data_IF_945447909882
#
_entry.id   IF_945447909882
#
_cell.length_a   1.000
_cell.length_b   1.000
_cell.length_c   1.000
_cell.angle_alpha   90.00
_cell.angle_beta   90.00
_cell.angle_gamma   90.00
#
_symmetry.space_group_name_H-M   'P 1'
#
loop_
_entity.id
_entity.type
_entity.pdbx_description
1 polymer ?
#
# COMPACT_ATOMS: atom_id res chain seq x y z
N UNK A 1 -10.67 0.75 12.86
CA UNK A 1 -10.90 -0.53 12.16
C UNK A 1 -10.77 0.29 10.80
N UNK A 2 -9.53 -0.41 9.98
CA UNK A 2 -10.17 0.03 8.33
C UNK A 2 -10.66 -0.74 7.46
N UNK A 3 -11.88 -0.38 6.54
CA UNK A 3 -12.40 -1.05 5.59
C UNK A 3 -11.84 -0.89 4.36
N UNK A 4 -12.05 -2.17 3.38
CA UNK A 4 -11.36 -2.21 2.35
C UNK A 4 -12.18 -2.86 1.36
N UNK A 5 -12.47 -1.62 -0.04
CA UNK A 5 -13.14 -1.95 -0.69
C UNK A 5 -13.32 -2.51 -2.31
N UNK A 6 -13.65 -2.97 -2.80
CA UNK A 6 -13.03 -3.13 -4.19
C UNK A 6 -15.06 -3.53 -5.10
N UNK A 7 -14.86 -4.04 -6.22
CA UNK A 7 -15.72 -4.27 -7.14
C UNK A 7 -16.18 -4.98 -7.04
N UNK A 8 -17.10 -5.70 -7.25
CA UNK A 8 -17.25 -7.35 -7.47
C UNK A 8 -17.49 -7.78 -9.32
N UNK A 9 -16.95 -9.09 -9.21
CA UNK A 9 -16.60 -9.60 -10.62
C UNK A 9 -17.63 -8.99 -11.58
N UNK A 10 -18.71 -9.18 -11.37
CA UNK A 10 -19.91 -9.44 -12.26
C UNK A 10 -20.53 -7.89 -12.58
N UNK A 11 -20.18 -6.73 -11.89
CA UNK A 11 -20.67 -5.11 -12.18
C UNK A 11 -19.94 -4.81 -13.11
N UNK A 12 -20.67 -4.34 -14.58
CA UNK A 12 -19.91 -3.20 -15.14
C UNK A 12 -19.76 -1.86 -15.11
N UNK A 13 -20.57 -1.37 -13.88
CA UNK A 13 -19.49 -0.03 -13.69
C UNK A 13 -19.25 -0.10 -12.69
N UNK A 14 -17.55 -0.35 -12.75
CA UNK A 14 -16.48 -0.93 -11.35
C UNK A 14 -16.95 0.46 -10.63
N UNK A 15 -17.53 1.67 -10.78
CA UNK A 15 -17.41 2.80 -9.60
C UNK A 15 -18.66 2.49 -8.83
N UNK A 16 -19.76 2.37 -9.64
CA UNK A 16 -20.76 2.20 -8.63
C UNK A 16 -20.75 1.08 -7.32
N UNK A 17 -20.24 -0.15 -7.32
CA UNK A 17 -19.81 -1.06 -6.06
C UNK A 17 -18.88 -0.03 -5.23
N UNK A 18 -18.00 0.75 -5.47
CA UNK A 18 -16.95 1.30 -4.72
C UNK A 18 -18.28 2.54 -3.95
N UNK A 19 -18.70 3.58 -4.93
CA UNK A 19 -19.17 4.39 -4.24
C UNK A 19 -20.55 3.52 -3.27
N UNK A 20 -21.05 2.48 -3.70
CA UNK A 20 -21.78 1.33 -1.96
C UNK A 20 -21.49 1.26 -1.31
N UNK A 21 -19.88 0.89 -1.16
CA UNK A 21 -19.31 0.18 -0.18
C UNK A 21 -19.15 1.67 0.75
N UNK A 22 -18.58 2.56 0.25
CA UNK A 22 -18.09 3.72 0.79
C UNK A 22 -19.49 4.21 1.42
N UNK A 23 -20.52 4.43 1.09
CA UNK A 23 -21.95 4.98 1.51
C UNK A 23 -22.35 4.21 2.23
N UNK A 24 -22.28 2.78 2.50
CA UNK A 24 -23.00 1.73 3.13
C UNK A 24 -21.91 1.88 4.65
N UNK A 25 -20.32 1.28 4.20
CA UNK A 25 -19.57 1.22 5.20
C UNK A 25 -18.97 2.07 6.08
N UNK A 26 -18.72 3.59 5.26
CA UNK A 26 -18.49 4.94 5.78
C UNK A 26 -18.43 4.99 7.38
N UNK A 27 -19.79 5.40 7.47
CA UNK A 27 -20.13 5.19 8.80
C UNK A 27 -19.59 4.71 9.98
N UNK A 28 -19.58 3.59 9.63
CA UNK A 28 -18.44 2.48 10.07
C UNK A 28 -17.32 2.56 10.26
N UNK A 29 -16.21 3.18 9.49
CA UNK A 29 -14.91 3.19 9.42
C UNK A 29 -13.82 4.07 9.75
N UNK A 30 -12.67 3.76 10.80
CA UNK A 30 -12.10 4.53 11.15
C UNK A 30 -10.90 4.99 9.95
N UNK A 31 -11.19 4.47 8.90
CA UNK A 31 -10.37 4.89 7.41
C UNK A 31 -11.28 3.84 6.53
N UNK A 32 -11.44 4.19 5.26
CA UNK A 32 -11.61 3.81 3.69
C UNK A 32 -10.48 3.23 3.09
N UNK A 33 -10.41 2.44 2.18
CA UNK A 33 -9.64 1.71 1.29
C UNK A 33 -10.15 1.68 -0.17
N UNK A 34 -9.94 2.25 -1.08
CA UNK A 34 -9.87 1.80 -2.74
C UNK A 34 -9.25 1.03 -3.56
N UNK A 35 -9.62 -0.02 -3.17
CA UNK A 35 -8.66 -1.17 -3.38
C UNK A 35 -8.80 -1.56 -5.27
N UNK A 36 -7.98 -0.84 -6.20
CA UNK A 36 -7.46 -1.10 -7.41
C UNK A 36 -6.70 -1.91 -8.06
N UNK A 37 -5.92 -3.04 -6.91
CA UNK A 37 -4.60 -3.79 -7.67
C UNK A 37 -5.08 -5.35 -6.93
N UNK A 38 -5.84 -5.85 -6.71
CA UNK A 38 -6.12 -7.44 -7.10
C UNK A 38 -5.47 -7.66 -8.07
N UNK A 39 -4.65 -8.53 -7.92
CA UNK A 39 -4.29 -9.06 -9.64
C UNK A 39 -5.15 -10.34 -10.29
N UNK A 40 -6.52 -10.58 -9.26
CA UNK A 40 -7.31 -11.92 -9.27
C UNK A 40 -8.68 -11.57 -9.80
N UNK A 41 -9.07 -10.14 -9.68
CA UNK A 41 -9.95 -9.47 -10.70
C UNK A 41 -10.07 -8.98 -12.12
N UNK A 42 -10.16 -10.08 -13.39
CA UNK A 42 -9.72 -9.57 -14.31
C UNK A 42 -10.13 -7.74 -14.59
N UNK A 43 -9.37 -7.20 -15.43
CA UNK A 43 -9.56 -5.83 -15.77
C UNK A 43 -9.21 -4.66 -14.40
N UNK A 44 -9.30 -5.37 -13.20
CA UNK A 44 -9.19 -4.54 -11.85
C UNK A 44 -8.48 -3.21 -11.95
N UNK A 45 -6.59 -3.91 -12.50
CA UNK A 45 -5.34 -2.83 -12.30
C UNK A 45 -5.76 -1.90 -13.57
N UNK A 46 -6.38 -1.98 -14.50
CA UNK A 46 -7.22 -1.17 -15.60
C UNK A 46 -7.46 0.17 -15.21
N UNK A 47 -8.16 -0.02 -13.31
CA UNK A 47 -8.76 0.94 -13.20
C UNK A 47 -7.52 2.39 -12.17
N UNK A 48 -6.24 1.72 -12.68
CA UNK A 48 -5.15 2.64 -12.10
C UNK A 48 -4.79 3.26 -12.97
N UNK A 49 -5.51 3.37 -14.46
CA UNK A 49 -4.84 4.52 -15.42
C UNK A 49 -5.40 5.55 -15.25
N UNK A 50 -4.79 6.81 -15.79
CA UNK A 50 -5.54 8.26 -15.66
C UNK A 50 -6.79 8.53 -15.34
N UNK A 51 -7.15 8.53 -16.29
CA UNK A 51 -8.83 8.75 -16.62
C UNK A 51 -9.79 7.85 -15.59
N UNK A 52 -9.57 6.61 -15.57
CA UNK A 52 -10.32 5.86 -15.29
C UNK A 52 -10.10 5.97 -13.75
N UNK A 53 -8.97 6.47 -12.78
CA UNK A 53 -8.83 6.75 -11.71
C UNK A 53 -9.78 8.33 -11.23
N UNK A 54 -9.35 9.23 -12.05
CA UNK A 54 -9.95 10.35 -11.82
C UNK A 54 -11.01 9.92 -11.76
N UNK A 55 -12.18 9.30 -12.63
CA UNK A 55 -13.50 9.16 -12.50
C UNK A 55 -13.89 8.43 -11.68
N UNK A 56 -13.26 7.05 -11.32
CA UNK A 56 -13.46 6.08 -9.85
C UNK A 56 -13.27 7.26 -8.39
N UNK A 57 -12.28 7.98 -8.29
CA UNK A 57 -12.27 8.66 -6.99
C UNK A 57 -13.15 10.13 -7.07
N UNK A 58 -13.17 10.64 -8.34
CA UNK A 58 -14.28 11.55 -8.35
C UNK A 58 -15.86 11.24 -7.64
N UNK A 59 -16.18 9.78 -8.42
CA UNK A 59 -17.44 9.37 -7.56
C UNK A 59 -17.55 8.97 -6.61
N UNK A 60 -16.16 8.58 -5.79
CA UNK A 60 -16.37 7.80 -4.99
C UNK A 60 -16.07 9.34 -3.43
N UNK A 61 -15.44 10.32 -3.81
CA UNK A 61 -15.34 11.67 -3.00
C UNK A 61 -16.36 12.27 -2.68
N UNK A 62 -17.33 12.01 -3.35
CA UNK A 62 -18.99 12.54 -3.94
C UNK A 62 -19.44 11.43 -2.79
N UNK A 63 -19.46 10.55 -2.71
CA UNK A 63 -20.13 9.51 -1.46
C UNK A 63 -19.81 9.38 -0.41
N UNK A 64 -18.68 9.98 -0.09
CA UNK A 64 -18.47 10.02 1.45
C UNK A 64 -19.43 10.36 2.76
N UNK A 65 -19.92 9.65 3.44
CA UNK A 65 -20.41 10.30 4.48
C UNK A 65 -19.76 11.34 5.10
N UNK A 66 -20.81 12.18 5.70
CA UNK A 66 -20.44 12.97 6.41
C UNK A 66 -20.37 12.99 8.48
N UNK A 67 -19.31 12.54 8.90
CA UNK A 67 -18.30 12.97 9.02
C UNK A 67 -17.57 12.16 8.08
N UNK A 68 -17.13 12.79 7.12
CA UNK A 68 -16.06 11.52 6.30
C UNK A 68 -14.72 11.11 7.14
N UNK A 69 -14.76 9.82 6.44
CA UNK A 69 -13.52 9.04 7.08
C UNK A 69 -12.53 9.50 6.42
N UNK A 70 -11.09 9.11 6.58
CA UNK A 70 -9.80 9.20 5.90
C UNK A 70 -9.98 8.30 4.45
N UNK A 71 -9.67 8.70 3.47
CA UNK A 71 -10.10 7.45 2.07
C UNK A 71 -8.71 7.33 1.65
N UNK A 72 -8.26 6.33 1.96
CA UNK A 72 -6.84 5.71 1.12
C UNK A 72 -6.53 5.03 -0.42
N UNK A 73 -5.85 4.87 -0.97
CA UNK A 73 -5.95 4.23 -2.49
C UNK A 73 -4.90 3.40 -2.03
N UNK A 74 -5.06 2.09 -2.56
CA UNK A 74 -4.41 0.60 -2.56
C UNK A 74 -4.00 0.45 -4.18
N UNK A 75 -2.56 0.07 -4.01
CA UNK A 75 -2.26 0.23 -5.74
C UNK A 75 -1.55 -1.05 -5.51
N UNK A 76 -1.36 -0.94 -7.36
CA UNK A 76 -0.24 -2.22 -7.32
C UNK A 76 1.02 -2.38 -7.75
N UNK A 77 2.39 -3.11 -7.03
CA UNK A 77 3.55 -3.02 -7.04
C UNK A 77 4.16 -2.89 -8.76
N UNK A 78 3.15 -3.13 -9.65
CA UNK A 78 3.33 -3.72 -10.98
C UNK A 78 3.60 -2.62 -12.25
N UNK A 79 3.41 -1.41 -11.60
CA UNK A 79 3.17 0.21 -13.06
C UNK A 79 4.35 0.42 -13.03
N UNK A 80 4.38 0.87 -14.12
CA UNK A 80 5.75 1.46 -15.13
C UNK A 80 5.84 2.89 -14.05
N UNK A 81 6.97 3.44 -14.66
CA UNK A 81 7.03 4.84 -13.76
C UNK A 81 6.21 5.85 -14.34
N UNK A 82 5.71 5.49 -15.75
CA UNK A 82 4.65 6.87 -15.73
C UNK A 82 3.16 6.80 -15.34
N UNK A 83 3.24 5.18 -15.32
CA UNK A 83 1.70 5.11 -14.73
C UNK A 83 1.61 5.17 -12.93
N UNK A 84 2.67 4.60 -12.01
CA UNK A 84 2.74 5.29 -11.07
C UNK A 84 2.86 6.69 -10.53
N UNK A 85 3.87 7.74 -11.68
CA UNK A 85 3.71 9.23 -11.44
C UNK A 85 2.21 9.42 -12.14
N UNK A 86 1.51 8.90 -12.48
CA UNK A 86 -0.08 9.44 -13.12
C UNK A 86 -1.17 8.89 -11.78
N UNK A 87 -0.75 7.59 -11.15
CA UNK A 87 -1.59 7.65 -9.48
C UNK A 87 -1.61 8.66 -9.00
N UNK A 88 -0.14 8.94 -8.65
CA UNK A 88 0.10 9.68 -7.66
C UNK A 88 -0.42 11.16 -7.55
N UNK A 89 0.14 11.55 -9.44
CA UNK A 89 -0.96 12.79 -9.22
C UNK A 89 -2.12 13.34 -9.01
N UNK A 90 -2.87 12.16 -9.49
CA UNK A 90 -4.46 11.88 -9.64
C UNK A 90 -4.85 11.88 -7.70
N UNK A 91 -3.97 11.12 -6.78
CA UNK A 91 -4.60 11.01 -5.52
C UNK A 91 -3.97 12.35 -5.07
N UNK A 92 -3.24 13.12 -5.78
CA UNK A 92 -2.86 14.35 -4.61
C UNK A 92 -4.32 14.97 -5.29
N UNK A 93 -4.26 15.13 -6.56
CA UNK A 93 -5.63 16.15 -7.18
C UNK A 93 -6.84 16.00 -6.78
N UNK A 94 -6.99 14.69 -6.59
CA UNK A 94 -8.89 14.23 -5.78
C UNK A 94 -8.89 14.26 -4.25
N UNK A 95 -7.34 14.62 -4.05
CA UNK A 95 -7.53 15.54 -2.31
C UNK A 95 -7.75 13.30 -1.37
N UNK A 96 -7.08 12.61 -2.00
CA UNK A 96 -6.90 11.50 -0.85
C UNK A 96 -6.57 11.51 0.30
N UNK A 97 -7.00 11.00 1.29
CA UNK A 97 -6.20 11.06 2.57
C UNK A 97 -4.83 10.57 2.74
N UNK A 98 -4.38 9.71 1.65
CA UNK A 98 -3.19 8.61 1.60
C UNK A 98 -3.00 7.22 0.95
N UNK A 99 -1.77 6.74 0.88
CA UNK A 99 -2.05 5.21 0.20
C UNK A 99 -1.30 4.24 0.49
N UNK A 100 -1.52 3.06 0.33
CA UNK A 100 -1.10 2.09 0.99
C UNK A 100 -0.63 0.90 -0.52
N UNK A 101 1.12 1.07 -0.32
CA UNK A 101 2.47 0.16 -0.84
C UNK A 101 2.71 -0.53 -0.56
N UNK A 102 2.56 -1.75 -1.09
CA UNK A 102 1.84 -2.61 -2.16
C UNK A 102 0.68 -3.42 -1.71
N UNK A 103 0.05 -3.89 -2.99
CA UNK A 103 -0.52 -4.72 -2.67
C UNK A 103 0.24 -6.40 -3.03
N UNK A 104 -0.36 -7.31 -4.12
CA UNK A 104 0.54 -8.12 -4.47
C UNK A 104 1.35 -8.48 -5.46
N UNK A 105 2.53 -9.08 -5.62
CA UNK A 105 2.92 -8.49 -7.43
C UNK A 105 3.01 -10.17 -8.05
N UNK A 106 2.80 -10.03 -9.60
CA UNK A 106 2.53 -10.75 -10.51
C UNK A 106 4.14 -11.48 -10.83
N UNK A 107 4.80 -10.60 -10.73
CA UNK A 107 6.26 -10.86 -10.93
C UNK A 107 6.56 -12.60 -10.25
N UNK A 108 7.79 -13.05 -10.98
CA UNK A 108 8.10 -14.34 -10.10
C UNK A 108 9.65 -14.23 -10.57
N UNK A 109 9.88 -14.12 -8.94
CA UNK A 109 11.80 -13.60 -9.65
C UNK A 109 12.06 -14.69 -9.26
N UNK A 110 13.64 -15.20 -10.34
CA UNK A 110 13.66 -16.68 -10.37
C UNK A 110 14.68 -17.80 -9.22
N UNK A 111 14.88 -16.34 -7.92
CA UNK A 111 15.87 -17.47 -6.82
C UNK A 111 14.47 -18.11 -6.05
N UNK A 112 12.80 -18.16 -6.96
CA UNK A 112 11.82 -18.56 -5.98
C UNK A 112 12.84 -20.19 -5.97
N UNK A 113 12.35 -20.78 -4.71
CA UNK A 113 12.98 -22.17 -4.83
C UNK A 113 11.12 -23.50 -4.64
N UNK A 114 9.96 -22.76 -4.56
CA UNK A 114 9.27 -23.67 -4.33
C UNK A 114 8.73 -24.31 -5.48
N UNK A 115 8.26 -25.49 -5.54
CA UNK A 115 7.93 -26.19 -6.45
C UNK A 115 6.14 -25.49 -7.36
N UNK A 116 5.91 -24.50 -6.33
CA UNK A 116 4.61 -23.94 -6.61
C UNK A 116 4.70 -22.44 -7.22
N UNK A 117 6.12 -22.15 -7.36
CA UNK A 117 6.53 -20.93 -7.72
C UNK A 117 6.08 -20.14 -9.38
N UNK A 118 5.18 -21.30 -9.85
CA UNK A 118 4.57 -21.09 -11.38
C UNK A 118 3.20 -20.94 -11.29
N UNK A 119 2.62 -20.81 -9.67
CA UNK A 119 0.99 -20.33 -9.81
C UNK A 119 0.44 -19.10 -10.14
N UNK A 120 -0.31 -19.17 -10.90
CA UNK A 120 -1.15 -17.83 -11.01
C UNK A 120 -1.67 -16.96 -9.91
N UNK A 121 -1.90 -16.14 -10.16
CA UNK A 121 -2.00 -14.64 -8.99
C UNK A 121 -1.16 -14.01 -8.46
N UNK A 122 -0.87 -13.79 -6.99
CA UNK A 122 -0.20 -12.63 -6.36
C UNK A 122 0.58 -13.57 -6.02
N UNK A 123 2.02 -13.15 -5.55
CA UNK A 123 2.99 -13.32 -4.78
C UNK A 123 3.07 -11.88 -3.91
N UNK A 124 2.95 -12.35 -2.74
CA UNK A 124 3.66 -12.00 -1.14
C UNK A 124 4.65 -12.29 -0.14
N UNK A 125 4.65 -11.93 0.67
CA UNK A 125 5.65 -12.19 1.62
C UNK A 125 7.24 -11.66 1.07
N UNK A 126 8.37 -12.47 1.85
CA UNK A 126 9.75 -11.75 1.67
C UNK A 126 10.52 -11.93 -0.04
N UNK A 127 9.87 -12.58 -0.91
CA UNK A 127 10.15 -11.46 -2.40
C UNK A 127 9.31 -10.79 -3.12
N UNK A 128 8.39 -10.15 -2.51
CA UNK A 128 8.21 -8.77 -2.65
C UNK A 128 8.57 -8.06 -1.70
N UNK A 129 9.39 -8.07 -0.97
CA UNK A 129 10.00 -6.64 0.19
C UNK A 129 10.81 -5.58 -0.44
N UNK A 130 11.95 -5.64 -1.53
CA UNK A 130 12.29 -5.08 -2.26
C UNK A 130 11.93 -4.27 -3.05
N UNK A 131 10.66 -4.89 -3.86
CA UNK A 131 10.21 -3.89 -5.18
C UNK A 131 9.04 -3.52 -4.58
N UNK A 132 8.21 -3.90 -3.02
CA UNK A 132 6.96 -2.91 -2.62
C UNK A 132 7.90 -1.83 -1.73
N UNK A 133 9.53 -1.85 -1.24
CA UNK A 133 10.30 -0.68 -1.04
C UNK A 133 10.30 0.09 -1.51
N UNK A 134 10.99 -0.13 -2.73
CA UNK A 134 10.98 0.78 -4.02
C UNK A 134 10.11 1.55 -4.41
N UNK A 135 9.10 0.82 -4.92
CA UNK A 135 7.98 1.53 -4.82
C UNK A 135 6.91 2.36 -4.03
N UNK A 136 6.93 2.39 -2.76
CA UNK A 136 6.82 2.96 -1.73
C UNK A 136 7.75 4.43 -1.71
N UNK A 137 9.22 4.40 -1.86
CA UNK A 137 10.09 5.36 -1.70
C UNK A 137 9.63 6.08 -3.19
N UNK A 138 9.40 5.55 -4.39
CA UNK A 138 9.19 6.44 -5.53
C UNK A 138 7.65 7.26 -5.34
N UNK A 139 6.79 6.64 -4.73
CA UNK A 139 5.30 7.36 -4.32
C UNK A 139 5.82 8.14 -3.22
N UNK A 140 6.55 8.48 -2.30
CA UNK A 140 6.79 9.24 -0.80
C UNK A 140 7.61 10.44 -2.01
N UNK A 141 8.27 10.22 -2.86
CA UNK A 141 9.31 11.29 -3.86
C UNK A 141 8.46 12.06 -4.75
N UNK A 142 7.59 11.46 -5.32
CA UNK A 142 6.26 11.98 -6.17
C UNK A 142 5.45 12.68 -5.53
N UNK A 143 5.05 12.27 -4.31
CA UNK A 143 3.87 12.91 -3.60
C UNK A 143 4.88 14.55 -2.67
N UNK A 144 6.13 14.02 -2.48
CA UNK A 144 7.63 15.04 -1.70
C UNK A 144 6.45 15.10 -0.34
N UNK A 145 5.98 13.69 0.09
CA UNK A 145 6.01 13.61 1.71
C UNK A 145 4.35 14.09 2.01
N UNK A 146 4.00 14.96 0.59
CA UNK A 146 2.12 15.39 0.64
C UNK A 146 1.01 14.17 1.75
N UNK A 147 1.34 12.68 1.31
CA UNK A 147 0.60 11.57 1.53
C UNK A 147 1.18 11.38 2.44
N UNK A 148 0.90 10.90 3.50
CA UNK A 148 0.64 9.60 4.23
C UNK A 148 0.66 8.22 3.38
N UNK A 149 2.12 7.18 3.90
CA UNK A 149 2.31 6.21 3.14
C UNK A 149 1.98 4.75 3.88
N UNK A 150 1.27 3.87 3.74
CA UNK A 150 1.27 2.86 4.20
C UNK A 150 1.95 1.99 3.75
N UNK A 151 3.22 1.12 4.63
CA UNK A 151 4.13 0.19 3.32
C UNK A 151 3.61 -1.26 3.85
N UNK A 152 3.41 -1.79 2.55
CA UNK A 152 2.71 -3.45 2.97
C UNK A 152 3.51 -4.03 1.99
N UNK A 153 4.17 -5.40 1.66
CA UNK A 153 4.61 -6.30 1.26
C UNK A 153 6.16 -6.67 1.67
N UNK A 154 6.12 -8.18 2.64
CA UNK A 154 7.59 -8.52 2.71
C UNK A 154 8.14 -8.59 4.48
N UNK A 155 7.32 -7.15 4.71
CA UNK A 155 7.84 -7.18 6.27
C UNK A 155 7.50 -7.75 7.07
N UNK A 156 9.08 -8.45 7.88
CA UNK A 156 8.86 -10.00 8.60
C UNK A 156 9.80 -9.86 9.82
N UNK A 157 9.98 -8.31 10.54
CA UNK A 157 10.86 -7.41 10.95
C UNK A 157 11.01 -6.28 11.87
N UNK A 158 11.39 -5.63 13.24
CA UNK A 158 11.14 -4.42 13.09
C UNK A 158 12.36 -3.40 12.14
N UNK A 159 13.56 -4.69 11.43
CA UNK A 159 14.26 -3.96 10.73
C UNK A 159 14.19 -3.81 8.99
N UNK A 160 12.59 -4.17 8.18
CA UNK A 160 12.19 -4.46 7.84
C UNK A 160 10.93 -3.16 8.26
N UNK A 161 9.87 -3.13 8.82
CA UNK A 161 9.78 -2.01 9.35
C UNK A 161 9.96 -0.55 9.01
N UNK A 162 11.13 -0.66 9.96
CA UNK A 162 11.99 0.75 9.73
C UNK A 162 12.78 0.83 8.52
N UNK A 163 13.34 -0.07 7.98
CA UNK A 163 13.35 0.20 6.37
C UNK A 163 12.54 1.11 5.57
N UNK A 164 10.80 0.00 6.01
CA UNK A 164 9.90 0.92 5.05
C UNK A 164 9.50 2.22 5.37
N UNK A 165 9.60 2.57 6.63
CA UNK A 165 9.67 3.98 7.39
C UNK A 165 10.45 4.98 6.77
N UNK A 166 11.98 4.79 6.81
CA UNK A 166 12.79 5.54 6.40
C UNK A 166 13.03 5.90 4.68
N UNK A 167 12.12 4.40 3.88
CA UNK A 167 11.92 5.04 2.63
C UNK A 167 10.63 5.62 2.73
N UNK A 168 10.17 5.91 3.81
CA UNK A 168 8.46 6.92 3.38
C UNK A 168 7.60 6.26 3.64
N UNK A 169 7.33 5.29 4.79
CA UNK A 169 5.93 4.71 5.25
C UNK A 169 5.50 5.65 6.41
N UNK A 170 4.66 6.42 6.79
CA UNK A 170 4.19 6.34 8.54
C UNK A 170 3.72 5.35 9.04
N UNK A 171 3.16 4.05 8.06
CA UNK A 171 2.50 2.78 8.96
C UNK A 171 3.00 1.49 8.34
N UNK A 172 2.99 0.57 8.67
CA UNK A 172 3.37 -0.61 8.09
C UNK A 172 2.02 -1.81 8.41
N UNK A 173 1.91 -2.47 7.11
CA UNK A 173 0.69 -3.83 7.18
C UNK A 173 1.55 -4.77 7.12
N UNK A 174 0.52 -6.24 7.82
CA UNK A 174 1.78 -7.06 8.29
C UNK A 174 0.73 -8.28 7.50
N UNK A 175 0.63 -9.34 6.86
CA UNK A 175 0.22 -10.80 6.10
C UNK A 175 0.69 -11.92 6.52
N UNK A 176 1.87 -11.93 5.40
CA UNK A 176 1.92 -13.15 4.83
C UNK A 176 3.03 -13.59 5.98
N UNK A 177 3.98 -12.82 6.60
CA UNK A 177 5.28 -13.21 8.11
C UNK A 177 4.38 -13.68 9.49
N UNK A 178 2.97 -13.44 9.31
CA UNK A 178 2.18 -13.58 10.46
C UNK A 178 1.84 -15.12 10.12
N UNK A 179 1.39 -15.65 8.63
CA UNK A 179 1.71 -17.65 8.59
C UNK A 179 2.81 -18.41 9.34
N UNK A 180 4.09 -17.06 9.12
CA UNK A 180 5.36 -18.10 9.27
C UNK A 180 5.38 -17.81 11.09
N UNK A 181 5.42 -17.25 11.54
CA UNK A 181 5.87 -16.54 12.98
C UNK A 181 4.74 -16.25 13.76
N UNK A 182 3.25 -16.40 13.53
CA UNK A 182 2.61 -16.35 14.59
C UNK A 182 2.04 -15.05 15.10
N UNK A 183 1.36 -14.30 15.90
CA UNK A 183 0.53 -13.17 16.33
C UNK A 183 1.40 -12.45 16.91
N UNK A 184 2.91 -13.56 17.73
CA UNK A 184 3.41 -12.78 18.38
C UNK A 184 4.51 -11.63 17.62
N UNK A 185 4.66 -11.68 16.03
CA UNK A 185 5.19 -11.38 14.98
C UNK A 185 5.70 -9.61 15.39
N UNK A 186 3.73 -9.13 15.57
CA UNK A 186 3.51 -7.86 15.86
C UNK A 186 4.11 -7.45 17.17
N UNK A 187 4.16 -7.49 18.21
CA UNK A 187 5.29 -7.04 19.43
C UNK A 187 6.12 -7.12 18.94
N UNK A 188 7.11 -8.30 18.83
CA UNK A 188 8.50 -8.29 18.72
C UNK A 188 9.39 -7.46 17.34
N UNK A 189 8.26 -7.29 16.26
CA UNK A 189 8.23 -5.82 15.22
C UNK A 189 8.43 -4.27 15.85
N UNK A 190 7.74 -4.34 17.05
CA UNK A 190 7.27 -3.07 17.77
C UNK A 190 8.54 -3.10 18.81
N UNK A 191 8.81 -3.63 18.93
CA UNK A 191 10.29 -3.96 20.41
C UNK A 191 11.11 -3.38 19.46
N UNK A 192 11.74 -4.06 18.45
CA UNK A 192 12.65 -4.57 17.37
C UNK A 192 12.79 -2.41 16.66
N UNK A 193 11.67 -2.28 16.26
CA UNK A 193 11.82 -0.89 15.84
C UNK A 193 12.20 0.04 16.72
N UNK A 194 11.28 0.15 18.25
CA UNK A 194 11.52 0.93 19.25
C UNK A 194 13.16 1.19 19.48
N UNK A 195 13.81 -0.10 19.29
CA UNK A 195 15.54 -0.06 19.65
C UNK A 195 15.88 0.43 18.22
N UNK A 196 15.53 0.03 17.14
CA UNK A 196 16.56 0.76 16.08
C UNK A 196 16.08 2.35 15.75
N UNK A 197 14.53 2.86 16.25
CA UNK A 197 14.46 4.36 16.56
C UNK A 197 15.16 4.96 17.38
N UNK A 198 15.64 4.26 18.70
CA UNK A 198 16.60 4.82 19.60
C UNK A 198 17.89 4.76 19.30
N UNK A 199 18.39 4.06 18.52
CA UNK A 199 19.47 3.70 17.86
C UNK A 199 20.33 4.86 17.22
N UNK A 200 19.39 5.02 16.18
CA UNK A 200 19.49 6.36 15.70
C UNK A 200 19.79 7.65 16.15
N UNK A 201 18.50 8.30 17.21
CA UNK A 201 18.60 9.06 18.13
C UNK A 201 17.17 9.41 17.57
N UNK A 202 16.15 9.07 17.07
CA UNK A 202 14.67 9.30 16.77
C UNK A 202 14.03 9.38 18.37
N UNK A 203 13.23 10.24 18.39
CA UNK A 203 12.14 10.37 19.68
C UNK A 203 10.54 9.68 19.21
N UNK A 204 10.84 9.62 17.65
CA UNK A 204 9.21 9.46 17.44
C UNK A 204 9.12 9.16 16.23
N UNK A 205 8.65 7.47 15.90
CA UNK A 205 8.76 7.02 14.58
C UNK A 205 8.69 7.91 13.37
N UNK A 206 7.42 9.45 13.16
CA UNK A 206 7.68 10.52 12.53
C UNK A 206 8.93 10.91 11.97
N UNK A 207 9.60 11.22 13.00
CA UNK A 207 11.25 11.84 12.28
C UNK A 207 11.76 11.08 11.59
N UNK A 208 11.93 9.61 11.75
CA UNK A 208 12.20 8.47 10.76
C UNK A 208 11.73 8.91 8.82
N UNK A 209 10.31 8.84 9.05
CA UNK A 209 9.75 8.95 8.13
C UNK A 209 10.35 9.80 6.73
N UNK A 210 10.68 9.06 5.75
CA UNK A 210 11.40 9.37 4.55
C UNK A 210 12.48 9.87 4.80
N UNK A 211 13.81 9.35 5.47
CA UNK A 211 15.03 10.34 5.81
C UNK A 211 15.95 9.04 4.65
N UNK A 212 15.41 8.04 3.87
CA UNK A 212 16.42 7.33 3.25
C UNK A 212 15.65 7.80 1.85
N UNK A 213 14.81 8.56 1.85
CA UNK A 213 14.02 8.78 0.34
C UNK A 213 14.50 9.18 -0.75
N UNK A 214 15.78 9.83 -0.41
CA UNK A 214 16.53 10.52 -1.35
C UNK A 214 17.65 9.87 -1.93
N UNK A 215 17.90 8.14 -0.93
CA UNK A 215 18.90 7.47 -1.66
C UNK A 215 18.20 6.44 -2.59
N UNK A 216 19.47 5.77 -3.52
CA UNK A 216 18.88 4.22 -3.64
C UNK A 216 18.70 3.09 -2.96
N UNK A 217 17.21 2.29 -3.29
CA UNK A 217 17.44 1.39 -1.40
C UNK A 217 17.53 0.17 -2.81
N UNK A 218 18.63 -0.92 -2.28
CA UNK A 218 19.25 -1.93 -2.52
C UNK A 218 18.61 -2.89 -1.95
N UNK A 219 18.10 -3.03 -0.69
CA UNK A 219 17.31 -4.18 0.02
C UNK A 219 18.40 -4.90 1.13
N UNK A 220 19.62 -4.44 0.72
CA UNK A 220 20.94 -5.17 1.51
C UNK A 220 21.42 -3.76 3.05
N UNK A 221 20.65 -3.00 2.60
CA UNK A 221 20.81 -1.83 3.36
C UNK A 221 19.46 -2.21 5.61
#
# INVERSE_FOLDING_TARGET
VGVNIGKNKDTGDAASDYVLGVATLGPLADYLVINVSSPNTPGLRALQGRTELEELLGRVMQALPDPAPPLLLKIAPDLDDAGLRDVVEVALETGIDGMIVSNTTIQRPRELQSARRHEQGGLSGRPLFVLSTRRLQEVYRLSQGRLPLIGVGGVASGADAYAKIRNGASLVQLYTAMIYAGPGLVRRIAGELAALLARDGFGHVREAVGMDAQKDFTGED
#
